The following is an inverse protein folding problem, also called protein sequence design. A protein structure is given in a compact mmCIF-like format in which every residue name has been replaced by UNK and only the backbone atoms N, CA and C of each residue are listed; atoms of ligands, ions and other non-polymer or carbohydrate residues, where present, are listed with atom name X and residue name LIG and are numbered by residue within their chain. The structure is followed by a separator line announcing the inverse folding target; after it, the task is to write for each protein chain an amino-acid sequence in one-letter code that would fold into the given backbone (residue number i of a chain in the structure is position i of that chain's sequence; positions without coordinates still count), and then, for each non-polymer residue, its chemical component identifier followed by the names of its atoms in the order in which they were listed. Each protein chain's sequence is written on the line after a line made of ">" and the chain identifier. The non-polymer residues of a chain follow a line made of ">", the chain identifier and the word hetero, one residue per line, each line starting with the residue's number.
data_IF_020240848719
#
_entry.id   IF_020240848719
#
_cell.length_a   1.000
_cell.length_b   1.000
_cell.length_c   1.000
_cell.angle_alpha   90.00
_cell.angle_beta   90.00
_cell.angle_gamma   90.00
#
_symmetry.space_group_name_H-M   'P 1'
#
loop_
_entity.id
_entity.type
_entity.pdbx_description
1 polymer ?
#
# COMPACT_ATOMS: atom_id res chain seq x y z
N UNK A 1 8.88 -19.90 29.61
CA UNK A 1 9.60 -18.21 29.68
C UNK A 1 8.32 -17.64 29.11
N UNK A 2 7.11 -17.13 29.28
CA UNK A 2 6.36 -16.19 29.18
C UNK A 2 7.46 -15.27 28.52
N UNK A 3 7.42 -14.55 27.12
CA UNK A 3 7.75 -13.34 26.64
C UNK A 3 6.36 -12.30 26.76
N UNK A 4 6.37 -11.83 28.13
CA UNK A 4 5.29 -10.47 28.13
C UNK A 4 5.53 -9.01 26.92
N UNK A 5 5.09 -9.13 26.47
CA UNK A 5 5.18 -7.31 25.63
C UNK A 5 5.51 -5.93 26.71
N UNK A 6 6.92 -6.16 27.03
CA UNK A 6 7.48 -4.69 27.93
C UNK A 6 6.87 -3.73 26.86
N UNK A 7 5.91 -2.49 27.19
CA UNK A 7 5.93 -1.69 26.58
C UNK A 7 7.10 -1.04 26.25
N UNK A 8 7.41 -0.33 25.21
CA UNK A 8 8.65 0.41 24.50
C UNK A 8 8.40 2.10 24.91
N UNK A 9 8.68 2.18 26.25
CA UNK A 9 9.08 3.39 27.14
C UNK A 9 9.84 4.49 26.46
N UNK A 10 9.39 5.16 25.39
CA UNK A 10 10.07 5.89 24.63
C UNK A 10 9.83 7.32 24.26
N UNK A 11 10.02 8.22 24.17
CA UNK A 11 9.75 9.57 23.65
C UNK A 11 9.53 8.93 22.15
N UNK A 12 8.15 9.64 21.77
CA UNK A 12 7.48 9.55 20.65
C UNK A 12 7.99 10.15 19.13
N UNK A 13 8.66 10.92 19.66
CA UNK A 13 9.83 11.45 18.76
C UNK A 13 11.22 10.95 18.87
N UNK A 14 11.21 9.74 17.99
CA UNK A 14 12.59 9.16 17.87
C UNK A 14 13.34 9.93 16.95
N UNK A 15 14.70 9.19 16.82
CA UNK A 15 15.72 10.11 16.04
C UNK A 15 15.50 9.54 14.39
N UNK A 16 14.75 8.05 13.86
CA UNK A 16 14.27 7.78 12.78
C UNK A 16 13.07 8.58 12.45
N UNK A 17 12.29 8.95 13.36
CA UNK A 17 11.35 9.80 13.10
C UNK A 17 11.73 11.40 12.78
N UNK A 18 12.29 11.55 13.45
CA UNK A 18 13.46 13.38 13.08
C UNK A 18 14.22 13.39 11.98
N UNK A 19 14.44 12.09 11.23
CA UNK A 19 15.19 11.65 9.85
C UNK A 19 14.21 12.03 8.54
N UNK A 20 13.12 10.90 9.01
CA UNK A 20 12.24 10.65 8.16
C UNK A 20 11.05 11.67 8.12
N UNK A 21 10.90 12.31 8.98
CA UNK A 21 9.71 13.50 8.94
C UNK A 21 9.76 14.38 7.76
N UNK A 22 10.63 15.23 7.06
CA UNK A 22 11.12 16.21 6.21
C UNK A 22 10.78 15.47 5.07
N UNK A 23 11.22 14.24 4.83
CA UNK A 23 11.05 13.21 3.72
C UNK A 23 9.43 13.15 3.39
N UNK A 24 8.64 12.55 4.48
CA UNK A 24 7.22 12.41 4.28
C UNK A 24 6.68 14.16 3.81
N UNK A 25 7.29 15.30 4.43
CA UNK A 25 6.88 16.33 4.60
C UNK A 25 7.07 16.56 2.38
N UNK A 26 7.65 16.34 2.16
CA UNK A 26 8.55 16.81 0.84
C UNK A 26 7.33 15.57 -0.50
N UNK A 27 7.04 14.18 0.37
CA UNK A 27 6.13 13.39 -0.59
C UNK A 27 4.74 13.56 -0.41
N UNK A 28 4.58 14.46 0.41
CA UNK A 28 3.21 15.27 0.43
C UNK A 28 2.55 16.48 -0.21
N UNK A 29 3.93 16.80 -0.19
CA UNK A 29 4.23 18.23 -1.23
C UNK A 29 4.08 17.66 -2.60
N UNK A 30 4.63 16.74 -2.69
CA UNK A 30 4.75 16.23 -4.67
C UNK A 30 3.40 15.57 -4.80
N UNK A 31 2.75 14.81 -3.60
CA UNK A 31 1.40 14.38 -4.32
C UNK A 31 0.44 15.74 -3.97
N UNK A 32 0.50 16.65 -3.76
CA UNK A 32 -0.65 17.94 -3.57
C UNK A 32 -0.24 18.34 -4.70
N UNK A 33 0.92 18.48 -5.22
CA UNK A 33 1.56 19.26 -6.68
C UNK A 33 0.85 18.34 -7.84
N UNK A 34 1.15 17.12 -7.38
CA UNK A 34 0.33 15.90 -8.60
C UNK A 34 -1.26 16.10 -8.80
N UNK A 35 -1.97 16.36 -7.62
CA UNK A 35 -3.46 16.33 -7.77
C UNK A 35 -3.84 17.94 -8.11
N UNK A 36 -3.16 19.13 -8.01
CA UNK A 36 -3.79 20.18 -8.34
C UNK A 36 -2.99 20.60 -9.84
N UNK A 37 -1.96 20.08 -10.10
CA UNK A 37 -0.74 20.57 -11.57
C UNK A 37 -1.01 19.06 -12.70
N UNK A 38 -2.21 18.41 -12.18
CA UNK A 38 -2.50 17.28 -13.18
C UNK A 38 -1.68 16.27 -13.44
N UNK A 39 -1.53 14.39 -13.70
CA UNK A 39 -0.53 13.79 -13.98
C UNK A 39 -0.17 14.18 -14.87
N UNK A 40 0.43 15.39 -16.09
CA UNK A 40 0.65 15.23 -17.42
C UNK A 40 1.84 16.16 -16.56
N UNK A 41 1.81 16.98 -16.15
CA UNK A 41 2.87 17.51 -15.43
C UNK A 41 4.34 16.87 -14.23
N UNK A 42 3.84 16.30 -13.48
CA UNK A 42 4.33 14.81 -13.00
C UNK A 42 5.16 13.44 -13.30
N UNK A 43 4.67 12.84 -13.90
CA UNK A 43 4.46 11.44 -14.26
C UNK A 43 5.21 11.11 -15.81
N UNK A 44 5.03 11.84 -16.82
CA UNK A 44 5.38 11.89 -18.51
C UNK A 44 4.59 10.59 -18.97
N UNK A 45 3.51 10.52 -18.74
CA UNK A 45 2.73 10.08 -18.77
C UNK A 45 2.19 10.12 -20.65
N UNK A 46 2.71 9.34 -21.48
CA UNK A 46 2.41 9.55 -22.90
C UNK A 46 0.94 8.18 -23.07
N UNK A 47 0.02 8.99 -24.03
CA UNK A 47 -0.91 7.98 -24.51
C UNK A 47 -0.72 6.39 -24.76
N UNK A 48 0.50 6.01 -25.19
CA UNK A 48 0.68 4.54 -25.29
C UNK A 48 0.92 3.80 -23.94
N UNK A 49 1.64 4.56 -22.75
CA UNK A 49 1.73 4.34 -21.71
C UNK A 49 0.75 4.71 -19.98
N UNK A 50 -0.25 4.52 -19.83
CA UNK A 50 -1.34 5.00 -19.11
C UNK A 50 -1.15 4.98 -17.90
N UNK A 51 -0.54 3.74 -17.73
CA UNK A 51 -0.02 3.15 -16.46
C UNK A 51 1.31 3.89 -15.71
N UNK A 52 2.39 4.15 -16.59
CA UNK A 52 3.71 4.58 -16.74
C UNK A 52 4.79 3.46 -15.57
N UNK A 53 5.82 4.52 -15.16
CA UNK A 53 6.74 3.39 -14.64
C UNK A 53 6.13 3.41 -13.38
N UNK A 54 5.29 4.30 -11.97
CA UNK A 54 4.84 4.55 -11.32
C UNK A 54 3.68 3.44 -10.69
N UNK A 55 2.51 3.17 -12.03
CA UNK A 55 1.65 2.06 -11.41
C UNK A 55 2.20 0.43 -11.60
N UNK A 56 3.78 0.24 -12.12
CA UNK A 56 4.18 -0.48 -12.11
C UNK A 56 4.87 -0.78 -11.31
N UNK A 57 5.41 0.19 -10.43
CA UNK A 57 6.38 -0.22 -8.99
C UNK A 57 5.81 -0.29 -7.96
N UNK A 58 4.83 0.39 -7.48
CA UNK A 58 3.63 0.71 -6.38
C UNK A 58 3.10 -0.96 -6.35
N UNK A 59 2.36 -1.01 -7.87
CA UNK A 59 0.92 -1.46 -7.76
C UNK A 59 1.66 -3.28 -7.85
N UNK A 60 3.02 -3.20 -8.98
CA UNK A 60 3.14 -4.93 -9.14
C UNK A 60 4.10 -5.45 -7.91
N UNK A 61 4.93 -4.05 -7.56
CA UNK A 61 6.78 -4.27 -7.08
C UNK A 61 6.41 -4.67 -5.37
N UNK A 62 5.75 -3.42 -5.32
CA UNK A 62 4.89 -2.87 -3.95
C UNK A 62 4.20 -4.01 -3.35
N UNK A 63 3.22 -4.02 -3.72
CA UNK A 63 2.54 -4.87 -3.13
C UNK A 63 2.70 -6.56 -3.50
N UNK A 64 3.58 -6.68 -4.27
CA UNK A 64 4.37 -7.98 -4.55
C UNK A 64 4.69 -8.34 -3.38
N UNK A 65 5.57 -7.34 -2.76
CA UNK A 65 6.46 -7.34 -1.61
C UNK A 65 5.43 -7.25 -0.59
N UNK A 66 4.63 -6.66 -0.20
CA UNK A 66 3.18 -7.07 0.77
C UNK A 66 2.48 -8.33 0.56
N UNK A 67 2.92 -9.33 -0.53
CA UNK A 67 1.92 -10.25 -0.35
C UNK A 67 2.91 -11.39 0.86
N UNK A 68 3.91 -11.17 0.52
CA UNK A 68 5.45 -12.07 1.17
C UNK A 68 4.66 -12.32 2.58
N UNK A 69 4.57 -11.50 3.61
CA UNK A 69 4.04 -11.64 5.00
C UNK A 69 2.68 -12.58 4.90
N UNK A 70 1.51 -12.05 3.73
CA UNK A 70 0.83 -13.09 3.88
C UNK A 70 1.15 -14.62 3.78
N UNK A 71 1.92 -14.84 2.68
CA UNK A 71 2.35 -16.35 2.18
C UNK A 71 3.15 -16.84 3.39
N UNK A 72 3.78 -15.88 3.95
CA UNK A 72 4.54 -16.63 5.34
C UNK A 72 3.81 -17.10 6.59
N UNK A 73 2.66 -16.16 6.77
CA UNK A 73 1.16 -16.47 7.45
C UNK A 73 0.74 -17.66 7.10
N UNK A 74 0.82 -18.02 6.03
CA UNK A 74 0.47 -19.44 5.52
C UNK A 74 0.87 -20.52 5.65
N UNK A 75 2.12 -20.46 4.83
CA UNK A 75 3.17 -21.30 5.50
C UNK A 75 3.71 -21.84 6.57
N UNK A 76 3.31 -20.76 7.58
CA UNK A 76 3.51 -21.23 9.16
C UNK A 76 2.51 -21.90 9.70
N UNK A 77 1.08 -21.55 9.60
CA UNK A 77 -0.06 -22.11 9.73
C UNK A 77 -0.30 -23.24 9.37
N UNK A 78 -0.48 -23.42 8.24
CA UNK A 78 -0.18 -24.48 7.37
C UNK A 78 0.15 -25.38 7.51
N UNK A 79 1.74 -25.33 6.87
CA UNK A 79 2.59 -27.08 6.83
C UNK A 79 3.22 -26.64 8.17
N UNK A 80 3.71 -25.98 9.26
CA UNK A 80 4.35 -25.49 10.30
C UNK A 80 4.15 -25.71 11.41
N UNK A 81 2.69 -25.86 11.39
CA UNK A 81 1.54 -25.99 12.77
C UNK A 81 2.24 -25.05 13.60
N UNK A 82 2.76 -23.61 13.18
CA UNK A 82 2.80 -22.71 14.18
C UNK A 82 4.56 -22.41 14.75
N UNK A 83 5.37 -23.30 14.49
CA UNK A 83 6.23 -23.44 15.33
C UNK A 83 7.12 -21.77 15.12
N UNK A 84 6.83 -21.29 13.85
CA UNK A 84 7.54 -19.91 14.27
C UNK A 84 6.45 -18.31 14.31
N UNK A 85 5.74 -18.49 15.28
CA UNK A 85 4.41 -17.96 15.22
C UNK A 85 4.84 -16.73 15.77
N UNK A 86 5.75 -16.19 16.21
CA UNK A 86 6.37 -15.34 16.85
C UNK A 86 7.01 -14.14 15.46
N UNK A 87 7.14 -14.67 14.19
CA UNK A 87 7.74 -14.12 12.96
C UNK A 87 6.38 -13.85 12.27
N UNK A 88 5.28 -14.56 12.85
CA UNK A 88 4.13 -14.18 11.26
C UNK A 88 3.66 -12.80 12.20
N UNK A 89 4.05 -12.64 13.39
CA UNK A 89 3.09 -10.87 13.94
C UNK A 89 3.71 -9.34 13.64
N UNK A 90 5.58 -9.59 12.80
CA UNK A 90 6.03 -8.52 12.19
C UNK A 90 5.45 -8.72 10.78
N UNK A 91 5.57 -9.98 10.13
CA UNK A 91 5.56 -10.21 8.74
C UNK A 91 4.43 -9.98 8.41
N UNK A 92 2.79 -9.92 9.31
CA UNK A 92 1.49 -9.66 8.87
C UNK A 92 1.23 -8.12 9.05
N UNK A 93 2.26 -7.70 10.13
CA UNK A 93 2.09 -5.76 10.51
C UNK A 93 2.74 -5.26 9.14
N UNK A 94 4.03 -5.58 8.48
CA UNK A 94 4.62 -5.46 7.53
C UNK A 94 3.46 -5.33 6.03
N UNK A 95 2.83 -6.08 6.38
CA UNK A 95 1.63 -7.01 4.80
C UNK A 95 0.38 -6.07 4.77
N UNK A 96 0.70 -5.44 6.38
CA UNK A 96 -0.71 -4.55 6.01
C UNK A 96 -0.60 -3.42 5.97
N UNK A 97 0.85 -3.14 6.75
CA UNK A 97 1.45 -1.84 6.29
C UNK A 97 1.61 -1.40 4.63
N UNK A 98 2.22 -2.38 3.87
CA UNK A 98 2.39 -2.31 2.66
C UNK A 98 1.23 -2.88 1.88
N UNK A 99 0.30 -3.42 1.89
CA UNK A 99 -1.11 -3.36 1.20
C UNK A 99 -1.68 -1.86 1.54
N UNK A 100 -2.18 -1.04 3.11
CA UNK A 100 -2.14 0.54 2.76
C UNK A 100 -1.61 1.15 2.57
N UNK A 101 -0.30 1.03 2.05
CA UNK A 101 0.15 1.89 1.27
C UNK A 101 -0.02 1.81 0.05
N UNK A 102 0.33 0.66 -1.03
CA UNK A 102 -0.45 0.29 -2.24
C UNK A 102 -2.02 1.02 -2.32
N UNK A 103 -2.79 -0.09 -1.38
CA UNK A 103 -4.23 1.07 -1.64
C UNK A 103 -4.16 2.77 -1.93
N UNK A 104 -3.99 3.53 -1.02
CA UNK A 104 -3.43 4.77 -1.23
C UNK A 104 -2.45 4.94 -1.81
N UNK A 105 -1.71 4.72 -2.41
CA UNK A 105 -1.02 4.72 -3.97
C UNK A 105 -2.08 5.02 -5.19
N UNK A 106 -3.31 3.66 -5.19
CA UNK A 106 -3.88 3.93 -6.38
C UNK A 106 -4.97 4.73 -6.22
N UNK A 107 -5.56 5.43 -4.99
CA UNK A 107 -6.23 6.23 -5.06
C UNK A 107 -5.91 7.79 -5.18
N UNK A 108 -4.61 8.00 -5.21
CA UNK A 108 -3.65 9.17 -5.70
C UNK A 108 -3.61 9.09 -6.96
N UNK A 109 -3.01 8.04 -7.89
CA UNK A 109 -2.64 7.22 -9.02
C UNK A 109 -4.07 7.74 -10.19
N UNK A 110 -5.48 7.86 -9.11
CA UNK A 110 -6.37 8.10 -9.90
C UNK A 110 -6.46 9.85 -9.93
N UNK A 111 -5.95 10.03 -11.27
CA UNK A 111 -5.86 11.80 -11.27
C UNK A 111 -7.32 12.45 -11.18
N UNK A 112 -8.46 11.68 -10.72
CA UNK A 112 -9.96 11.59 -10.81
C UNK A 112 -10.34 10.90 -9.40
N UNK A 113 -9.30 11.14 -8.42
CA UNK A 113 -10.46 10.90 -7.31
C UNK A 113 -11.28 11.10 -7.14
N UNK A 114 -12.11 12.28 -7.17
CA UNK A 114 -13.41 12.49 -6.65
C UNK A 114 -14.34 11.45 -7.41
N UNK A 115 -13.92 10.71 -8.55
CA UNK A 115 -14.65 9.36 -8.79
C UNK A 115 -14.26 8.05 -8.46
N UNK A 116 -13.51 7.95 -7.48
CA UNK A 116 -13.16 6.70 -6.77
C UNK A 116 -14.35 6.49 -5.84
N UNK A 117 -15.40 7.34 -5.40
CA UNK A 117 -16.58 6.99 -4.38
C UNK A 117 -17.63 5.96 -5.59
N UNK A 118 -17.65 6.31 -6.78
CA UNK A 118 -18.54 5.20 -7.58
C UNK A 118 -17.87 3.73 -7.81
N UNK A 119 -16.44 3.92 -7.54
CA UNK A 119 -16.08 2.27 -7.31
C UNK A 119 -16.13 1.48 -5.98
N UNK A 120 -16.92 2.04 -4.94
CA UNK A 120 -17.57 1.66 -4.18
C UNK A 120 -18.94 1.24 -4.32
N UNK A 121 -19.81 1.84 -5.42
CA UNK A 121 -21.24 1.55 -5.15
C UNK A 121 -21.46 0.75 -6.08
N UNK A 122 -22.59 -0.57 -6.00
CA UNK A 122 -23.20 -1.58 -6.74
C UNK A 122 -23.80 -0.90 -7.54
N UNK A 123 -23.24 -1.50 -8.98
CA UNK A 123 -24.31 -0.67 -9.78
C UNK A 123 -23.30 0.25 -11.12
N UNK A 124 -22.15 0.18 -10.86
CA UNK A 124 -20.89 1.09 -11.98
C UNK A 124 -19.98 0.40 -11.90
N UNK A 125 -20.08 -1.28 -11.61
CA UNK A 125 -19.05 -1.99 -11.74
C UNK A 125 -18.43 -2.93 -13.43
N UNK A 126 -17.12 -2.26 -13.20
CA UNK A 126 -17.24 -2.34 -14.92
C UNK A 126 -16.17 -3.77 -14.48
N UNK A 127 -16.66 -4.94 -14.62
CA UNK A 127 -15.52 -6.24 -14.32
C UNK A 127 -14.90 -6.82 -15.78
N UNK A 128 -14.34 -6.25 -16.74
CA UNK A 128 -13.69 -6.77 -18.08
C UNK A 128 -12.55 -5.30 -17.53
N UNK A 129 -12.56 -4.56 -16.75
CA UNK A 129 -11.51 -3.89 -16.58
C UNK A 129 -10.54 -4.19 -15.76
N UNK A 130 -9.28 -4.68 -15.65
CA UNK A 130 -8.05 -4.77 -15.04
C UNK A 130 -7.69 -4.23 -14.14
N UNK A 131 -8.06 -3.00 -14.11
CA UNK A 131 -8.03 -1.85 -12.88
C UNK A 131 -9.21 -1.83 -11.74
N UNK A 132 -10.85 -2.60 -12.57
CA UNK A 132 -11.25 -2.64 -11.29
C UNK A 132 -10.73 -4.31 -10.30
N UNK A 133 -10.23 -5.07 -10.89
CA UNK A 133 -10.29 -6.33 -10.69
C UNK A 133 -8.96 -6.05 -8.92
N UNK A 134 -8.05 -5.17 -9.84
CA UNK A 134 -6.90 -5.31 -9.22
C UNK A 134 -7.47 -4.02 -7.66
N UNK A 135 -7.71 -2.75 -8.03
CA UNK A 135 -8.97 -2.10 -6.68
C UNK A 135 -9.38 -3.23 -5.70
N UNK A 136 -10.48 -4.09 -6.38
CA UNK A 136 -11.17 -4.85 -5.55
C UNK A 136 -10.12 -5.78 -4.78
N UNK A 137 -9.64 -6.64 -5.25
CA UNK A 137 -8.19 -7.11 -4.54
C UNK A 137 -7.91 -6.43 -3.37
N UNK A 138 -7.01 -5.56 -3.75
CA UNK A 138 -6.24 -4.97 -2.79
C UNK A 138 -6.95 -4.26 -1.38
N UNK A 139 -8.49 -4.43 -2.01
CA UNK A 139 -9.52 -3.91 -0.99
C UNK A 139 -9.81 -5.01 0.08
N UNK A 140 -9.61 -6.12 -0.55
CA UNK A 140 -10.10 -7.61 -0.06
C UNK A 140 -8.97 -7.74 1.06
N UNK A 141 -7.53 -7.53 0.27
CA UNK A 141 -6.46 -7.66 1.41
C UNK A 141 -5.78 -6.85 2.73
N UNK A 142 -5.97 -5.84 2.44
CA UNK A 142 -6.72 -4.99 3.47
C UNK A 142 -7.33 -5.61 4.76
#
# INVERSE_FOLDING_TARGET
>A
MSHDPQPLGGKIISKPVMIFGPLIVICMLLIVKRLVFGLGSVSDLNGGFPWGVWIAFDLLIGTGFACGGWALAWAVYVFNRGQYHPLVRPALLASLFGYSLGGLSITIDVGRYWNLPYFYIPGHFNVNSVLFETAVCMTIYI
#
